data_IF_832045315273
#
_entry.id   IF_832045315273
#
_cell.length_a   1.000
_cell.length_b   1.000
_cell.length_c   1.000
_cell.angle_alpha   90.00
_cell.angle_beta   90.00
_cell.angle_gamma   90.00
#
_symmetry.space_group_name_H-M   'P 1'
#
loop_
_entity.id
_entity.type
_entity.pdbx_description
1 polymer ?
#
# COMPACT_ATOMS: atom_id res chain seq x y z
N UNK A 1 -0.76 -4.70 11.17
CA UNK A 1 -0.83 -3.70 10.41
C UNK A 1 -1.54 -3.93 8.89
N UNK A 2 -0.98 -4.97 8.23
CA UNK A 2 -1.54 -5.30 6.33
C UNK A 2 -2.93 -5.99 6.61
N UNK A 3 -3.58 -7.20 7.39
CA UNK A 3 -4.62 -7.33 7.39
C UNK A 3 -6.13 -6.46 7.99
N UNK A 4 -5.23 -6.15 9.22
CA UNK A 4 -6.25 -5.62 9.96
C UNK A 4 -6.35 -3.63 9.88
N UNK A 5 -5.61 -3.27 9.14
CA UNK A 5 -4.84 -1.84 9.87
C UNK A 5 -4.57 -1.19 11.27
N UNK A 6 -4.24 -2.28 12.17
CA UNK A 6 -3.57 -1.77 12.93
C UNK A 6 -2.06 -0.66 12.83
N UNK A 7 -2.67 0.15 13.12
CA UNK A 7 -1.57 1.75 13.87
C UNK A 7 -0.66 1.53 14.41
N UNK A 8 -0.54 0.82 15.27
CA UNK A 8 0.19 0.54 16.83
C UNK A 8 1.46 -0.44 15.63
N UNK A 9 0.86 -1.42 15.31
CA UNK A 9 1.91 -2.26 14.65
C UNK A 9 2.75 -1.81 13.45
N UNK A 10 1.71 -0.83 12.84
CA UNK A 10 2.42 0.01 11.89
C UNK A 10 3.95 0.79 12.64
N UNK A 11 3.49 1.40 13.61
CA UNK A 11 4.48 2.43 14.11
C UNK A 11 5.81 1.44 14.67
N UNK A 12 5.25 0.46 14.95
CA UNK A 12 6.52 -0.45 15.21
C UNK A 12 7.44 -0.80 14.09
N UNK A 13 6.83 -1.59 13.02
CA UNK A 13 7.20 -1.51 11.83
C UNK A 13 8.24 -0.33 11.34
N UNK A 14 7.55 1.34 11.67
CA UNK A 14 7.83 1.62 11.05
C UNK A 14 9.27 2.18 11.91
N UNK A 15 9.61 1.93 13.44
CA UNK A 15 11.01 2.39 14.08
C UNK A 15 11.67 1.15 13.35
N UNK A 16 11.33 -0.15 13.07
CA UNK A 16 12.55 -1.02 12.54
C UNK A 16 13.30 -0.91 11.67
N UNK A 17 12.34 -0.02 10.71
CA UNK A 17 12.99 0.23 9.38
C UNK A 17 13.32 1.73 9.34
N UNK A 18 13.85 2.61 10.20
CA UNK A 18 14.18 3.75 10.17
C UNK A 18 13.60 5.06 10.02
N UNK A 19 12.12 4.84 10.39
CA UNK A 19 11.08 5.84 10.53
C UNK A 19 10.28 5.96 9.18
N UNK A 20 9.98 7.41 8.98
CA UNK A 20 9.29 7.75 8.10
C UNK A 20 10.12 8.18 6.73
N UNK A 21 11.74 8.39 7.30
CA UNK A 21 12.82 8.93 5.95
C UNK A 21 13.10 7.90 5.67
N UNK A 22 13.58 6.48 6.84
CA UNK A 22 14.08 5.37 5.71
C UNK A 22 12.83 4.71 4.74
N UNK A 23 11.63 5.11 5.10
CA UNK A 23 10.45 4.22 4.46
C UNK A 23 10.89 5.10 2.98
N UNK A 24 10.91 6.48 2.95
CA UNK A 24 11.02 7.95 1.69
C UNK A 24 12.66 7.24 1.00
N UNK A 25 13.02 7.18 1.69
CA UNK A 25 14.96 6.87 1.31
C UNK A 25 14.74 5.39 0.27
N UNK A 26 13.57 4.08 0.97
CA UNK A 26 13.90 3.01 0.15
C UNK A 26 12.68 3.16 -0.93
N UNK A 27 12.31 4.17 -1.48
CA UNK A 27 10.68 4.21 -2.10
C UNK A 27 11.78 4.94 -3.24
N UNK A 28 12.56 5.64 -2.57
CA UNK A 28 13.85 6.72 -3.87
C UNK A 28 14.65 5.50 -4.69
N UNK A 29 14.67 4.50 -3.42
CA UNK A 29 16.09 3.68 -4.20
C UNK A 29 15.78 2.63 -5.41
N UNK A 30 14.34 2.29 -4.84
CA UNK A 30 13.54 1.41 -6.20
C UNK A 30 12.72 2.40 -7.47
N UNK A 31 13.32 3.92 -7.68
CA UNK A 31 12.45 4.83 -8.47
C UNK A 31 11.32 5.49 -8.14
N UNK A 32 10.63 5.60 -7.21
CA UNK A 32 9.59 6.45 -6.89
C UNK A 32 10.21 7.44 -6.27
N UNK A 33 9.90 8.55 -7.35
CA UNK A 33 10.13 9.83 -6.96
C UNK A 33 9.32 11.18 -6.44
N UNK A 34 7.92 10.35 -5.94
CA UNK A 34 6.89 10.88 -5.81
C UNK A 34 6.28 10.87 -4.35
N UNK A 35 6.50 9.55 -4.20
CA UNK A 35 5.31 9.27 -2.36
C UNK A 35 6.90 9.49 -1.76
N UNK A 36 5.73 10.31 -0.84
CA UNK A 36 6.42 10.42 0.77
C UNK A 36 5.88 9.88 1.90
N UNK A 37 6.86 9.25 2.93
CA UNK A 37 6.01 9.35 4.39
C UNK A 37 7.35 10.04 5.01
N UNK A 38 6.34 11.32 6.25
CA UNK A 38 6.47 12.15 6.75
C UNK A 38 6.20 12.39 8.50
N UNK A 39 5.21 11.61 8.39
CA UNK A 39 4.93 11.29 9.98
C UNK A 39 4.61 9.99 10.13
N UNK A 40 4.52 9.41 11.64
CA UNK A 40 3.92 8.42 11.96
C UNK A 40 2.38 8.11 12.69
N UNK A 41 2.06 7.20 12.33
CA UNK A 41 0.45 7.10 13.03
C UNK A 41 0.41 8.06 14.68
N UNK A 42 -0.78 8.75 14.80
CA UNK A 42 -1.92 8.94 13.82
C UNK A 42 -1.87 10.14 12.33
N UNK A 43 -0.72 10.79 13.11
CA UNK A 43 -0.48 11.91 12.65
C UNK A 43 -0.65 11.98 10.77
N UNK A 44 0.05 10.96 10.13
CA UNK A 44 0.11 11.10 8.76
C UNK A 44 -1.09 11.20 7.99
N UNK A 45 -2.36 10.66 8.86
CA UNK A 45 -3.69 10.74 8.43
C UNK A 45 -4.59 12.07 8.68
N UNK A 46 -3.67 13.28 8.77
CA UNK A 46 -4.30 14.73 8.36
C UNK A 46 -5.44 15.13 7.36
N UNK A 47 -4.60 14.68 6.07
CA UNK A 47 -5.40 14.96 4.95
C UNK A 47 -5.95 16.09 4.29
N UNK A 48 -4.80 17.21 4.87
CA UNK A 48 -5.07 18.74 5.01
C UNK A 48 -4.80 18.85 3.49
N UNK A 49 -5.84 19.42 2.23
CA UNK A 49 -5.47 20.20 0.96
C UNK A 49 -4.40 21.24 1.26
N UNK A 50 -3.32 20.49 -0.12
CA UNK A 50 -2.19 21.69 -0.10
C UNK A 50 -1.07 21.30 0.45
N UNK A 51 -1.19 20.50 2.03
CA UNK A 51 -0.38 19.87 2.56
C UNK A 51 0.53 18.20 1.83
N UNK A 52 1.94 18.53 1.67
CA UNK A 52 2.87 17.46 0.59
C UNK A 52 2.88 16.64 1.62
N UNK A 53 2.85 16.66 3.02
CA UNK A 53 3.23 15.23 4.07
C UNK A 53 2.60 14.29 4.30
N UNK A 54 2.98 12.78 3.73
CA UNK A 54 2.08 11.55 3.65
C UNK A 54 1.22 11.35 2.14
N UNK A 55 2.20 11.91 1.33
CA UNK A 55 1.37 11.94 -0.15
C UNK A 55 2.13 11.01 -1.01
N UNK A 56 1.10 10.73 -2.00
CA UNK A 56 1.66 10.02 -3.33
C UNK A 56 0.95 10.45 -4.21
N UNK A 57 0.99 9.96 -5.62
CA UNK A 57 0.07 10.13 -7.08
C UNK A 57 -0.56 8.73 -7.40
N UNK A 58 -1.65 8.58 -8.02
CA UNK A 58 -1.79 7.81 -8.14
C UNK A 58 -0.89 6.56 -9.25
N UNK A 59 -0.41 7.19 -9.84
CA UNK A 59 0.68 6.84 -11.28
C UNK A 59 1.72 6.06 -10.21
N UNK A 60 2.31 6.96 -8.96
CA UNK A 60 3.42 6.47 -8.36
C UNK A 60 3.06 5.09 -7.78
N UNK A 61 2.12 5.69 -7.00
CA UNK A 61 1.72 3.89 -5.89
C UNK A 61 1.92 2.73 -6.85
N UNK A 62 0.74 3.00 -7.85
CA UNK A 62 0.47 1.56 -8.79
C UNK A 62 2.09 1.36 -9.37
N UNK A 63 2.71 2.38 -9.78
CA UNK A 63 4.24 1.51 -10.14
C UNK A 63 5.29 0.83 -9.22
N UNK A 64 4.90 1.70 -8.25
CA UNK A 64 5.58 1.11 -6.98
C UNK A 64 5.23 -0.24 -6.34
N UNK A 65 3.51 -0.54 -6.40
CA UNK A 65 2.84 -1.73 -5.96
C UNK A 65 3.94 -2.83 -7.12
N UNK A 66 3.70 -2.44 -8.47
CA UNK A 66 3.79 -3.54 -9.37
C UNK A 66 5.61 -3.78 -9.42
N UNK A 67 6.46 -3.01 -8.80
CA UNK A 67 7.72 -3.23 -8.96
C UNK A 67 7.69 -4.35 -7.22
N UNK A 68 6.97 -3.68 -5.93
CA UNK A 68 7.60 -4.81 -4.93
C UNK A 68 6.69 -6.26 -5.32
N UNK A 69 5.75 -6.36 -6.22
CA UNK A 69 4.83 -7.61 -6.62
C UNK A 69 5.64 -8.22 -7.47
N UNK A 70 5.68 -7.66 -8.64
CA UNK A 70 6.51 -8.47 -9.79
C UNK A 70 7.32 -7.66 -10.09
N UNK A 71 8.42 -7.18 -9.87
CA UNK A 71 9.51 -6.62 -10.01
C UNK A 71 10.62 -7.45 -9.16
N UNK A 72 12.04 -6.61 -9.18
CA UNK A 72 13.02 -7.17 -8.36
C UNK A 72 13.37 -6.78 -7.29
N UNK A 73 12.51 -6.16 -6.70
CA UNK A 73 12.87 -5.03 -5.43
C UNK A 73 12.86 -5.85 -4.44
N UNK A 74 12.38 -7.41 -3.86
CA UNK A 74 12.20 -8.09 -3.14
C UNK A 74 12.81 -9.53 -3.81
N UNK A 75 12.71 -10.40 -3.00
CA UNK A 75 12.98 -11.54 -3.38
C UNK A 75 11.75 -12.24 -3.14
N UNK A 76 11.50 -13.35 -4.65
CA UNK A 76 10.79 -14.38 -4.37
C UNK A 76 9.29 -14.68 -3.42
N UNK A 77 10.39 -15.00 -2.64
CA UNK A 77 9.46 -15.55 -1.18
C UNK A 77 9.18 -14.49 -0.31
N UNK A 78 9.85 -12.82 -0.65
CA UNK A 78 9.71 -11.67 -0.35
C UNK A 78 8.20 -11.23 -0.80
N UNK A 79 7.89 -10.89 -2.15
CA UNK A 79 6.81 -10.60 -3.18
C UNK A 79 5.84 -11.59 -2.73
N UNK A 80 5.88 -12.95 -2.84
CA UNK A 80 4.67 -13.84 -2.26
C UNK A 80 4.41 -13.78 -1.10
N UNK A 81 5.44 -13.26 0.40
CA UNK A 81 4.55 -12.80 1.43
C UNK A 81 3.57 -11.53 1.49
N UNK A 82 4.33 -10.27 0.64
CA UNK A 82 3.45 -9.57 0.62
C UNK A 82 2.32 -9.37 0.02
N UNK A 83 2.03 -10.25 -0.94
CA UNK A 83 1.00 -11.03 -1.68
C UNK A 83 0.16 -11.53 -1.15
N UNK A 84 0.20 -12.35 -0.39
CA UNK A 84 -0.39 -13.13 0.56
C UNK A 84 -0.95 -12.05 2.05
N UNK A 85 -0.42 -11.60 2.41
CA UNK A 85 -0.65 -10.49 3.56
C UNK A 85 -1.34 -9.30 2.84
N UNK A 86 -1.63 -9.01 1.67
CA UNK A 86 -2.94 -8.52 0.99
C UNK A 86 -3.87 -9.09 0.55
N UNK A 87 -3.59 -10.39 0.30
CA UNK A 87 -4.51 -11.23 -0.01
C UNK A 87 -5.41 -11.55 0.74
N UNK A 88 -4.82 -11.57 2.24
CA UNK A 88 -5.57 -11.43 3.22
C UNK A 88 -6.01 -10.75 4.37
N UNK A 89 -6.29 -9.09 3.59
CA UNK A 89 -7.04 -8.45 4.18
C UNK A 89 -8.42 -7.89 4.37
N UNK A 90 -8.58 -8.25 5.99
CA UNK A 90 -9.90 -8.18 6.45
C UNK A 90 -11.08 -7.11 6.65
N UNK A 91 -10.30 -5.55 5.94
CA UNK A 91 -11.08 -4.63 6.02
C UNK A 91 -11.32 -3.85 5.09
N UNK A 92 -11.00 -4.33 3.54
CA UNK A 92 -11.67 -3.84 2.41
C UNK A 92 -12.93 -4.55 2.02
N UNK A 93 -13.49 -5.54 2.35
CA UNK A 93 -14.76 -6.48 1.94
C UNK A 93 -15.41 -5.61 1.06
N UNK A 94 -16.02 -4.18 2.06
CA UNK A 94 -17.05 -3.51 1.42
C UNK A 94 -16.41 -2.27 0.01
N UNK A 95 -14.88 -2.84 -0.71
CA UNK A 95 -14.93 -1.64 -1.52
C UNK A 95 -14.63 -2.82 -3.30
N UNK A 96 -14.03 -2.92 -3.97
CA UNK A 96 -13.31 -3.56 -5.12
C UNK A 96 -13.32 -4.86 -4.56
N UNK A 97 -13.95 -5.51 -4.00
CA UNK A 97 -14.19 -6.92 -3.17
C UNK A 97 -15.42 -7.02 -3.53
N UNK A 98 -16.37 -6.27 -3.06
CA UNK A 98 -17.15 -6.36 -3.23
C UNK A 98 -17.94 -6.65 -4.51
N UNK A 99 -17.54 -6.29 -5.53
CA UNK A 99 -17.51 -6.01 -7.01
C UNK A 99 -16.60 -6.76 -7.99
N UNK A 100 -15.72 -7.29 -7.52
CA UNK A 100 -14.70 -8.77 -8.41
C UNK A 100 -15.83 -9.40 -9.09
N UNK A 101 -15.54 -9.95 -10.28
CA UNK A 101 -16.01 -11.07 -11.04
C UNK A 101 -15.51 -12.14 -10.37
N UNK A 102 -16.56 -13.68 -10.74
CA UNK A 102 -16.40 -14.49 -10.24
C UNK A 102 -15.05 -15.22 -10.83
N UNK A 103 -14.44 -15.95 -10.41
CA UNK A 103 -12.79 -16.30 -10.54
C UNK A 103 -11.66 -15.29 -10.74
N UNK A 104 -11.82 -14.08 -10.02
CA UNK A 104 -10.82 -13.09 -10.00
C UNK A 104 -10.07 -13.17 -8.87
N UNK A 105 -8.97 -12.37 -8.47
CA UNK A 105 -8.37 -12.90 -6.87
C UNK A 105 -7.85 -11.44 -7.11
N UNK A 106 -8.06 -10.54 -5.83
CA UNK A 106 -7.29 -9.88 -5.30
C UNK A 106 -6.06 -9.43 -4.42
N UNK A 107 -5.45 -8.74 -4.55
CA UNK A 107 -4.18 -8.40 -2.88
C UNK A 107 -4.82 -6.81 -3.35
N UNK A 108 -4.91 -6.12 -2.01
CA UNK A 108 -5.39 -4.78 -1.39
C UNK A 108 -5.12 -3.91 -0.37
N UNK A 109 -4.90 -2.90 -0.48
CA UNK A 109 -4.59 -2.38 0.94
C UNK A 109 -5.28 -0.95 0.86
N UNK A 110 -6.70 -0.37 1.82
CA UNK A 110 -7.39 1.02 1.49
C UNK A 110 -6.87 1.70 2.50
N UNK A 111 -7.07 2.78 2.96
CA UNK A 111 -6.43 4.03 3.70
C UNK A 111 -7.74 5.01 3.66
N UNK A 112 -8.40 5.61 4.84
CA UNK A 112 -9.28 6.79 5.42
C UNK A 112 -8.54 7.69 6.30
N UNK A 113 -8.78 8.62 5.99
CA UNK A 113 -8.48 10.13 6.97
C UNK A 113 -9.29 11.43 7.13
N UNK A 114 -8.39 12.09 7.21
CA UNK A 114 -9.36 13.52 7.56
C UNK A 114 -9.70 14.23 6.63
N UNK A 115 -10.20 15.27 5.86
CA UNK A 115 -10.94 15.83 5.01
C UNK A 115 -11.69 14.73 3.61
N UNK A 116 -12.36 13.31 4.46
CA UNK A 116 -13.25 12.78 3.61
C UNK A 116 -11.80 11.87 2.71
N UNK A 117 -10.24 11.67 3.11
CA UNK A 117 -9.95 11.11 2.29
C UNK A 117 -9.78 10.02 2.11
N UNK A 118 -9.86 9.13 0.87
CA UNK A 118 -10.34 7.29 1.10
C UNK A 118 -9.73 6.99 -0.33
N UNK A 119 -8.94 5.89 -0.03
CA UNK A 119 -7.75 5.04 -1.00
C UNK A 119 -7.72 3.70 -1.34
N UNK A 120 -7.95 2.90 -1.98
CA UNK A 120 -7.60 1.80 -2.17
C UNK A 120 -6.46 1.80 -3.52
N UNK A 121 -5.50 0.73 -2.82
CA UNK A 121 -4.35 0.20 -4.02
C UNK A 121 -4.44 -1.05 -4.02
N UNK A 122 -4.87 -1.51 -5.25
CA UNK A 122 -4.92 -3.18 -5.29
C UNK A 122 -4.11 -3.74 -6.60
N UNK A 123 -3.74 -4.97 -6.48
CA UNK A 123 -4.02 -5.63 -7.67
C UNK A 123 -4.58 -7.07 -8.20
N UNK A 124 -5.15 -7.32 -9.12
CA UNK A 124 -6.53 -7.98 -9.49
C UNK A 124 -6.11 -8.97 -10.64
N UNK A 125 -6.04 -9.94 -10.33
CA UNK A 125 -5.57 -11.12 -11.56
C UNK A 125 -6.68 -12.20 -12.11
N UNK A 126 -6.64 -12.52 -12.60
CA UNK A 126 -7.33 -14.06 -13.11
C UNK A 126 -6.71 -15.26 -13.70
N UNK A 127 -6.92 -16.44 -13.88
CA UNK A 127 -6.39 -17.80 -14.76
C UNK A 127 -6.20 -17.37 -15.98
N UNK A 128 -7.17 -15.97 -16.76
CA UNK A 128 -7.24 -15.56 -17.90
C UNK A 128 -6.82 -14.29 -17.97
N UNK A 129 -6.25 -13.82 -17.21
CA UNK A 129 -6.17 -12.31 -17.14
C UNK A 129 -4.87 -12.23 -16.23
N UNK A 130 -3.42 -11.65 -16.95
CA UNK A 130 -2.11 -11.50 -15.69
C UNK A 130 -2.70 -10.12 -15.14
N UNK A 131 -1.32 -9.71 -13.65
CA UNK A 131 -2.43 -8.82 -13.20
C UNK A 131 -2.44 -7.97 -13.78
N UNK A 132 -2.88 -6.84 -13.05
CA UNK A 132 -3.83 -5.34 -13.38
C UNK A 132 -3.75 -4.14 -12.17
#
# INVERSE_FOLDING_TARGET
TMTTSDNTAANIILSAVGGPKGVTDFLRQIGDKETRLDRIEPDLNEGKLGDLRDTTTPKAIASTLNKFLFGSALSEMNQKKLESWMVNNQVTGNLLRSVLPAGWNIADRSGAGGFGARSITAVVWSEHQAPI
#
